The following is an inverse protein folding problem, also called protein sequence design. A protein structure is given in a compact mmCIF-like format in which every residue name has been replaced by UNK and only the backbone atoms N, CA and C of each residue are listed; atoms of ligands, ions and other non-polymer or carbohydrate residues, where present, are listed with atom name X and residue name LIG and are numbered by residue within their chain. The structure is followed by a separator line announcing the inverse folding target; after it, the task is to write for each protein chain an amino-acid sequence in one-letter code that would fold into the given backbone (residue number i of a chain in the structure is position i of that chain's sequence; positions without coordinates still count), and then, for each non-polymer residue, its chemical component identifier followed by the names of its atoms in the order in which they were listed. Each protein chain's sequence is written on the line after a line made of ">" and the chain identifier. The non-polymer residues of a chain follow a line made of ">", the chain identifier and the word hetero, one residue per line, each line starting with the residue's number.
data_IF_948826759970
#
_entry.id   IF_948826759970
#
_cell.length_a   1.000
_cell.length_b   1.000
_cell.length_c   1.000
_cell.angle_alpha   90.00
_cell.angle_beta   90.00
_cell.angle_gamma   90.00
#
_symmetry.space_group_name_H-M   'P 1'
#
loop_
_entity.id
_entity.type
_entity.pdbx_description
1 polymer ?
#
# COMPACT_ATOMS: atom_id res chain seq x y z
N UNK A 1 -13.39 17.51 36.82
CA UNK A 1 -13.35 18.42 35.81
C UNK A 1 -11.86 17.87 34.97
N UNK A 2 -10.99 18.41 35.86
CA UNK A 2 -9.12 18.07 35.53
C UNK A 2 -9.40 16.66 34.91
N UNK A 3 -9.69 15.93 35.70
CA UNK A 3 -9.58 14.29 35.63
C UNK A 3 -9.86 13.92 34.38
N UNK A 4 -11.27 14.46 34.01
CA UNK A 4 -12.43 14.19 32.76
C UNK A 4 -11.74 14.42 31.82
N UNK A 5 -11.05 15.99 31.72
CA UNK A 5 -10.00 16.61 30.57
C UNK A 5 -8.77 16.00 30.22
N UNK A 6 -8.26 15.30 31.23
CA UNK A 6 -7.08 14.66 31.11
C UNK A 6 -7.19 13.12 30.37
N UNK A 7 -8.80 12.43 30.54
CA UNK A 7 -8.99 11.19 30.24
C UNK A 7 -9.33 11.38 28.71
N UNK A 8 -10.48 12.21 28.67
CA UNK A 8 -10.64 12.74 27.11
C UNK A 8 -9.18 12.73 26.35
N UNK A 9 -7.96 13.54 26.63
CA UNK A 9 -7.00 13.81 25.81
C UNK A 9 -6.15 12.75 25.75
N UNK A 10 -6.17 11.44 26.43
CA UNK A 10 -5.71 10.01 26.62
C UNK A 10 -6.06 9.32 25.66
N UNK A 11 -7.29 9.43 25.71
CA UNK A 11 -8.25 8.44 24.43
C UNK A 11 -8.03 8.94 23.50
N UNK A 12 -8.17 10.90 23.07
CA UNK A 12 -7.90 11.24 21.76
C UNK A 12 -6.43 10.69 21.41
N UNK A 13 -5.43 11.11 22.11
CA UNK A 13 -3.76 10.39 21.77
C UNK A 13 -3.88 9.13 21.41
N UNK A 14 -4.33 8.40 21.97
CA UNK A 14 -4.14 6.54 21.64
C UNK A 14 -4.93 6.86 20.06
N UNK A 15 -6.27 7.22 20.43
CA UNK A 15 -6.80 7.17 18.66
C UNK A 15 -5.86 7.79 17.60
N UNK A 16 -5.46 8.56 17.67
CA UNK A 16 -4.25 9.33 16.90
C UNK A 16 -3.45 8.34 16.58
N UNK A 17 -2.44 7.79 17.69
CA UNK A 17 -1.85 7.02 17.13
C UNK A 17 -1.90 5.49 17.11
N UNK A 18 -2.72 5.34 17.04
CA UNK A 18 -3.51 3.55 16.59
C UNK A 18 -3.92 3.92 14.63
N UNK A 19 -4.31 5.23 14.82
CA UNK A 19 -4.05 5.85 13.24
C UNK A 19 -2.54 5.61 12.44
N UNK A 20 -1.73 6.28 13.42
CA UNK A 20 -0.36 5.92 12.79
C UNK A 20 0.13 4.93 12.47
N UNK A 21 -0.08 4.04 13.60
CA UNK A 21 0.97 2.84 14.08
C UNK A 21 0.42 1.47 13.17
N UNK A 22 -1.02 1.64 12.84
CA UNK A 22 -1.73 0.58 12.35
C UNK A 22 -1.95 0.13 10.82
N UNK A 23 -0.89 -0.55 10.32
CA UNK A 23 -0.89 -0.43 8.99
C UNK A 23 -2.27 -1.69 7.60
N UNK A 24 -3.20 -0.68 7.36
CA UNK A 24 -4.23 -0.91 6.73
C UNK A 24 -4.37 -0.29 5.49
N UNK A 25 -5.81 -0.56 4.82
CA UNK A 25 -5.77 0.62 3.84
C UNK A 25 -6.63 1.84 4.06
N UNK A 26 -7.12 1.88 5.11
CA UNK A 26 -7.83 3.29 5.90
C UNK A 26 -6.96 3.88 6.54
N UNK A 27 -6.30 3.50 7.75
CA UNK A 27 -4.83 4.03 7.81
C UNK A 27 -4.38 4.40 7.74
N UNK A 28 -3.69 3.85 6.68
CA UNK A 28 -2.47 4.19 5.21
C UNK A 28 -2.97 5.14 4.43
N UNK A 29 -4.20 5.41 4.24
CA UNK A 29 -4.71 6.87 3.89
C UNK A 29 -4.90 7.83 4.19
N UNK A 30 -4.99 7.67 5.75
CA UNK A 30 -4.83 9.21 6.75
C UNK A 30 -3.64 9.19 7.15
N UNK A 31 -2.19 8.46 7.09
CA UNK A 31 -1.59 8.45 7.92
C UNK A 31 -0.56 9.72 7.32
N UNK A 32 -0.49 10.49 7.95
CA UNK A 32 0.56 12.09 7.04
C UNK A 32 2.11 11.66 6.56
N UNK A 33 2.70 10.30 7.56
CA UNK A 33 3.76 9.79 7.43
C UNK A 33 4.15 9.24 6.86
N UNK A 34 3.51 8.59 5.83
CA UNK A 34 3.72 7.67 4.57
C UNK A 34 3.47 8.39 3.42
N UNK A 35 4.68 8.06 2.61
CA UNK A 35 4.46 8.98 1.55
C UNK A 35 3.48 8.21 0.37
N UNK A 36 3.00 8.81 -0.73
CA UNK A 36 2.73 8.35 -1.92
C UNK A 36 3.96 7.62 -2.83
N UNK A 37 3.65 6.30 -3.41
CA UNK A 37 4.98 5.61 -3.92
C UNK A 37 4.46 5.20 -5.11
N UNK A 38 5.28 4.86 -5.59
CA UNK A 38 5.18 3.93 -7.41
C UNK A 38 5.94 2.96 -7.28
N UNK A 39 5.44 1.76 -7.00
CA UNK A 39 6.04 0.34 -7.64
C UNK A 39 4.96 -0.29 -8.24
N UNK A 40 5.87 -1.26 -8.56
CA UNK A 40 5.83 -2.16 -9.68
C UNK A 40 5.63 -3.94 -9.65
N UNK A 41 4.81 -4.90 -9.92
CA UNK A 41 4.71 -5.48 -9.06
C UNK A 41 3.93 -6.62 -10.52
N UNK A 42 3.97 -8.23 -10.48
CA UNK A 42 4.30 -8.86 -11.42
C UNK A 42 2.41 -9.48 -11.02
N UNK A 43 1.44 -10.01 -10.75
CA UNK A 43 0.07 -10.57 -10.61
C UNK A 43 0.18 -11.61 -11.56
N UNK A 44 -0.75 -12.44 -10.81
CA UNK A 44 -1.27 -13.57 -11.71
C UNK A 44 -2.54 -13.44 -12.55
N UNK A 45 -2.28 -13.98 -13.90
CA UNK A 45 -3.77 -13.83 -15.13
C UNK A 45 -5.10 -14.42 -14.26
N UNK A 46 -5.72 -13.98 -14.77
CA UNK A 46 -7.56 -14.83 -15.01
C UNK A 46 -7.97 -14.81 -13.56
N UNK A 47 -7.29 -13.46 -12.98
CA UNK A 47 -7.94 -12.86 -12.09
C UNK A 47 -7.75 -11.32 -11.77
N UNK A 48 -8.27 -10.66 -11.45
CA UNK A 48 -8.21 -9.00 -11.21
C UNK A 48 -8.44 -8.95 -9.76
N UNK A 49 -8.11 -9.83 -8.40
CA UNK A 49 -7.90 -9.94 -6.93
C UNK A 49 -6.67 -10.71 -6.75
N UNK A 50 -5.92 -9.71 -6.79
CA UNK A 50 -4.87 -9.86 -6.12
C UNK A 50 -4.19 -10.19 -4.43
N UNK A 51 -3.59 -10.97 -3.61
CA UNK A 51 -3.84 -10.84 -2.50
C UNK A 51 -1.66 -10.92 -2.31
N UNK A 52 -1.63 -10.12 -1.41
CA UNK A 52 0.09 -10.53 -0.77
C UNK A 52 0.88 -10.30 -1.82
N UNK A 53 0.75 -8.75 -2.37
CA UNK A 53 1.50 -8.42 -3.68
C UNK A 53 3.01 -8.30 -3.53
N UNK A 54 3.90 -8.58 -3.80
CA UNK A 54 5.13 -8.58 -3.63
C UNK A 54 5.24 -7.58 -4.72
N UNK A 55 5.65 -5.94 -4.90
CA UNK A 55 5.79 -4.94 -5.01
C UNK A 55 7.39 -4.79 -4.77
N UNK A 56 8.43 -4.15 -6.33
CA UNK A 56 9.30 -3.49 -6.34
C UNK A 56 9.46 -2.21 -6.34
N UNK A 57 9.93 -1.36 -6.12
CA UNK A 57 10.58 0.44 -6.79
C UNK A 57 11.11 -0.10 -8.18
N UNK A 58 10.97 1.52 -8.41
CA UNK A 58 12.17 1.90 -9.64
C UNK A 58 13.24 1.08 -9.89
N UNK A 59 13.93 1.12 -8.79
CA UNK A 59 15.20 0.56 -9.15
C UNK A 59 14.96 -0.86 -9.07
N UNK A 60 14.01 -1.78 -8.81
CA UNK A 60 14.30 -3.13 -8.97
C UNK A 60 14.21 -3.62 -7.58
N UNK A 61 14.47 -3.27 -6.64
CA UNK A 61 14.53 -3.71 -5.24
C UNK A 61 13.23 -3.89 -4.44
N UNK A 62 12.70 -5.19 -3.85
CA UNK A 62 11.71 -5.28 -3.19
C UNK A 62 11.52 -4.62 -2.22
N UNK A 63 10.13 -3.94 -1.92
CA UNK A 63 9.63 -3.69 -0.81
C UNK A 63 9.48 -4.33 0.33
N UNK A 64 9.91 -3.62 1.29
CA UNK A 64 10.24 -4.47 2.87
C UNK A 64 8.99 -4.62 3.36
N UNK A 65 7.96 -5.12 2.55
CA UNK A 65 6.26 -5.58 3.02
C UNK A 65 5.56 -5.43 1.68
N UNK A 66 4.71 -6.77 1.76
CA UNK A 66 3.41 -7.00 0.82
C UNK A 66 2.92 -6.10 0.90
N UNK A 67 1.81 -5.78 0.01
CA UNK A 67 0.63 -5.03 -0.50
C UNK A 67 -0.72 -6.08 0.03
N UNK A 68 -1.05 -6.12 1.17
CA UNK A 68 -2.16 -7.17 1.08
C UNK A 68 -3.11 -7.09 0.24
N UNK A 69 -3.76 -6.29 -0.67
CA UNK A 69 -4.59 -6.25 -1.35
C UNK A 69 -4.42 -5.67 -3.12
N UNK A 70 -4.36 -6.07 -3.56
CA UNK A 70 -4.55 -4.47 -5.02
C UNK A 70 -5.81 -5.61 -6.18
N UNK A 71 -6.15 -4.43 -6.26
CA UNK A 71 -7.69 -4.55 -7.09
C UNK A 71 -7.00 -4.57 -8.73
N UNK A 72 -7.45 -5.43 -9.45
CA UNK A 72 -7.07 -5.54 -11.36
C UNK A 72 -8.13 -4.83 -11.72
N UNK A 73 -7.98 -4.29 -13.21
CA UNK A 73 -9.10 -4.18 -14.13
C UNK A 73 -9.18 -5.21 -15.61
N UNK A 74 -8.00 -5.75 -15.49
CA UNK A 74 -7.54 -6.49 -16.84
C UNK A 74 -7.24 -8.08 -16.27
N UNK A 75 -8.03 -8.74 -16.96
CA UNK A 75 -7.40 -10.30 -16.40
C UNK A 75 -6.33 -10.96 -17.28
N UNK A 76 -6.40 -10.59 -18.45
CA UNK A 76 -5.25 -10.88 -19.31
C UNK A 76 -3.47 -10.39 -19.18
N UNK A 77 -3.75 -9.67 -18.40
CA UNK A 77 -2.25 -8.90 -18.32
C UNK A 77 -1.48 -9.22 -17.09
N UNK A 78 -0.63 -9.07 -16.62
CA UNK A 78 0.29 -9.40 -15.28
C UNK A 78 1.17 -8.41 -15.17
N UNK A 79 1.80 -7.23 -15.35
CA UNK A 79 2.57 -6.82 -15.21
C UNK A 79 1.92 -4.84 -14.64
N UNK A 80 2.15 -4.66 -13.39
CA UNK A 80 1.31 -3.35 -13.27
C UNK A 80 2.24 -2.56 -12.26
N UNK A 81 1.98 -1.04 -12.60
CA UNK A 81 2.59 -0.40 -11.89
C UNK A 81 1.32 0.36 -10.76
N UNK A 82 1.51 0.51 -9.42
CA UNK A 82 0.66 0.66 -8.51
C UNK A 82 1.21 1.78 -7.92
N UNK A 83 -0.10 2.64 -7.61
CA UNK A 83 0.35 4.24 -7.12
C UNK A 83 -0.35 3.96 -5.25
N UNK A 84 0.61 3.88 -4.59
CA UNK A 84 0.25 3.05 -3.01
C UNK A 84 0.49 4.12 -1.95
N UNK A 85 -0.02 4.11 -0.63
CA UNK A 85 0.62 4.50 0.37
C UNK A 85 0.91 3.69 1.21
N UNK A 86 1.94 2.72 1.77
CA UNK A 86 1.49 1.66 2.34
C UNK A 86 0.99 0.52 1.63
N UNK A 87 -0.28 0.40 2.99
CA UNK A 87 -1.66 -0.69 2.06
C UNK A 87 -2.21 -0.17 1.19
N UNK A 88 -2.61 1.30 1.52
CA UNK A 88 -3.80 1.91 0.60
C UNK A 88 -2.90 1.60 -0.83
N UNK A 89 -3.88 1.14 -1.60
CA UNK A 89 -3.72 1.59 -2.92
C UNK A 89 -4.94 2.71 -3.49
N UNK A 90 -3.93 3.36 -4.39
CA UNK A 90 -4.59 4.44 -5.11
C UNK A 90 -4.85 3.83 -6.32
N UNK A 91 -4.51 3.58 -7.17
CA UNK A 91 -4.86 3.07 -8.15
C UNK A 91 -3.40 2.21 -9.15
N UNK A 92 -4.07 1.52 -10.10
CA UNK A 92 -2.99 0.59 -10.53
C UNK A 92 -3.49 0.59 -12.14
N UNK A 93 -1.93 1.04 -12.97
CA UNK A 93 -2.23 0.95 -14.58
C UNK A 93 -1.48 -0.21 -15.45
N UNK A 94 -1.77 -1.10 -15.96
CA UNK A 94 -1.20 -2.12 -16.25
C UNK A 94 -0.23 -1.77 -17.77
N UNK A 95 0.91 -2.22 -17.31
CA UNK A 95 2.05 -1.97 -18.39
C UNK A 95 2.58 -3.28 -19.11
N UNK A 96 3.38 -2.97 -20.13
CA UNK A 96 4.33 -3.93 -20.54
C UNK A 96 5.42 -4.45 -19.38
N UNK A 97 5.70 -5.76 -20.25
CA UNK A 97 6.72 -6.62 -19.96
C UNK A 97 8.59 -5.96 -19.92
N UNK A 98 8.41 -4.94 -20.60
CA UNK A 98 10.08 -4.08 -21.30
C UNK A 98 9.70 -2.66 -20.37
N UNK A 99 8.38 -2.45 -19.11
CA UNK A 99 8.35 -1.54 -18.33
C UNK A 99 8.57 -1.60 -17.00
N UNK A 100 8.61 -3.23 -17.02
CA UNK A 100 8.84 -3.69 -15.19
C UNK A 100 10.50 -3.11 -15.20
N UNK A 101 10.97 -3.12 -14.17
CA UNK A 101 12.17 -2.83 -13.49
C UNK A 101 12.64 -4.63 -13.43
N UNK A 102 14.31 -4.25 -13.79
CA UNK A 102 15.00 -5.34 -13.51
C UNK A 102 15.30 -5.97 -11.82
N UNK A 103 14.89 -6.67 -11.81
CA UNK A 103 15.18 -7.09 -10.48
C UNK A 103 16.68 -7.26 -10.20
N UNK A 104 16.45 -6.29 -8.85
CA UNK A 104 18.10 -6.92 -8.19
C UNK A 104 17.90 -8.25 -7.10
N UNK A 105 18.99 -8.94 -7.05
CA UNK A 105 19.18 -10.02 -6.46
C UNK A 105 19.34 -9.43 -5.20
#
# INVERSE_FOLDING_TARGET
>A
MKKLGLTIIIVVTILCAALLLIHNQYTDYLNPMIKMETDYAKVPKHTQKYYNVQAINKSGKKLPYKIKYVGGNDPSRQYIVIRHKGQYVKVIDYITKNEMPRLQD
#
